data_IF_556636372524
#
_entry.id   IF_556636372524
#
_cell.length_a   1.000
_cell.length_b   1.000
_cell.length_c   1.000
_cell.angle_alpha   90.00
_cell.angle_beta   90.00
_cell.angle_gamma   90.00
#
_symmetry.space_group_name_H-M   'P 1'
#
loop_
_entity.id
_entity.type
_entity.pdbx_description
1 polymer ?
#
# COMPACT_ATOMS: atom_id res chain seq x y z
N UNK A 1 19.97 14.81 43.33
CA UNK A 1 19.28 16.48 42.41
C UNK A 1 18.57 17.05 43.72
N UNK A 2 18.14 17.37 44.60
CA UNK A 2 17.57 17.82 45.95
C UNK A 2 18.95 18.84 46.56
N UNK A 3 20.33 18.14 47.05
CA UNK A 3 21.07 19.12 47.12
C UNK A 3 21.71 20.13 46.53
N UNK A 4 21.49 19.50 44.93
CA UNK A 4 22.13 20.69 44.18
C UNK A 4 21.23 21.80 44.15
N UNK A 5 19.87 21.32 44.19
CA UNK A 5 18.84 22.36 44.43
C UNK A 5 18.91 23.16 45.71
N UNK A 6 19.89 22.95 46.64
CA UNK A 6 20.04 23.58 47.95
C UNK A 6 21.07 24.58 47.89
N UNK A 7 22.08 24.01 47.46
CA UNK A 7 23.53 24.82 46.81
C UNK A 7 23.73 24.79 45.27
N UNK A 8 23.25 26.15 44.88
CA UNK A 8 23.61 26.76 43.47
C UNK A 8 24.96 26.60 42.85
N UNK A 9 26.11 26.89 43.97
CA UNK A 9 27.57 27.14 43.39
C UNK A 9 27.95 26.22 43.15
N UNK A 10 28.66 26.19 41.61
CA UNK A 10 28.73 25.22 41.01
C UNK A 10 30.28 24.40 41.56
N UNK A 11 30.82 25.19 42.78
CA UNK A 11 32.12 24.36 43.60
C UNK A 11 31.78 23.59 44.62
N UNK A 12 30.76 23.44 44.76
CA UNK A 12 29.77 23.00 46.17
C UNK A 12 30.01 21.38 45.64
N UNK A 13 29.54 21.26 43.93
CA UNK A 13 29.70 19.62 43.30
C UNK A 13 30.73 19.25 43.63
N UNK A 14 32.05 19.45 42.97
CA UNK A 14 33.42 18.89 43.41
C UNK A 14 33.47 18.57 44.61
N UNK A 15 33.41 19.57 45.95
CA UNK A 15 33.55 18.79 47.20
C UNK A 15 32.62 17.66 47.79
N UNK A 16 31.75 17.24 47.02
CA UNK A 16 30.97 16.40 47.48
C UNK A 16 31.64 14.95 47.46
N UNK A 17 31.35 14.21 48.49
CA UNK A 17 32.26 13.06 48.51
C UNK A 17 31.79 11.78 47.86
N UNK A 18 32.81 11.11 47.40
CA UNK A 18 32.43 9.99 46.73
C UNK A 18 31.46 10.24 45.17
N UNK A 19 31.08 11.65 44.94
CA UNK A 19 30.62 11.81 43.90
C UNK A 19 31.14 11.46 42.47
N UNK A 20 32.02 11.24 42.19
CA UNK A 20 32.99 10.58 41.26
C UNK A 20 32.57 9.57 41.24
N UNK A 21 32.71 8.70 42.25
CA UNK A 21 31.94 7.22 41.95
C UNK A 21 30.93 6.50 41.88
N UNK A 22 30.51 7.64 42.65
CA UNK A 22 28.43 7.69 42.17
C UNK A 22 28.15 7.82 40.21
N UNK A 23 29.08 9.04 40.07
CA UNK A 23 28.55 9.21 38.62
C UNK A 23 29.15 8.07 37.48
N UNK A 24 30.58 7.48 37.60
CA UNK A 24 30.60 6.83 36.72
C UNK A 24 30.15 5.06 36.90
N UNK A 25 29.86 4.81 38.48
CA UNK A 25 28.45 3.65 38.70
C UNK A 25 27.23 4.04 38.12
N UNK A 26 26.85 5.54 37.76
CA UNK A 26 25.32 5.63 37.59
C UNK A 26 25.67 5.37 35.97
N UNK A 27 26.90 5.62 34.90
CA UNK A 27 27.24 5.71 33.78
C UNK A 27 27.45 4.29 33.20
N UNK A 28 27.90 3.54 34.28
CA UNK A 28 28.07 1.77 34.27
C UNK A 28 26.54 1.33 33.82
N UNK A 29 25.56 1.94 34.27
CA UNK A 29 23.79 0.94 34.95
C UNK A 29 23.44 1.35 33.72
N UNK A 30 23.53 2.45 33.21
CA UNK A 30 23.06 3.39 32.02
C UNK A 30 23.47 2.46 30.86
N UNK A 31 24.90 2.67 30.78
CA UNK A 31 25.08 1.38 30.26
C UNK A 31 24.59 0.02 29.57
N UNK A 32 24.68 -0.27 30.59
CA UNK A 32 23.75 -1.94 30.88
C UNK A 32 22.23 -1.82 30.15
N UNK A 33 21.50 -0.72 30.91
CA UNK A 33 19.94 -0.74 30.33
C UNK A 33 19.97 -0.12 29.00
N UNK A 34 21.06 0.52 28.63
CA UNK A 34 20.80 0.79 27.21
C UNK A 34 21.36 -0.60 26.55
N UNK A 35 22.42 -1.48 26.55
CA UNK A 35 22.65 -2.62 26.16
C UNK A 35 21.21 -3.20 25.96
N UNK A 36 20.67 -4.09 26.90
CA UNK A 36 19.23 -4.72 27.05
C UNK A 36 18.35 -4.03 26.50
N UNK A 37 18.40 -2.97 26.46
CA UNK A 37 17.11 -2.35 25.71
C UNK A 37 17.49 -2.73 23.99
N UNK A 38 18.52 -2.09 23.61
CA UNK A 38 18.96 -2.43 22.69
C UNK A 38 18.79 -3.67 21.88
N UNK A 39 19.21 -4.82 22.84
CA UNK A 39 19.24 -6.07 22.55
C UNK A 39 17.50 -6.55 22.73
N UNK A 40 16.45 -5.94 23.62
CA UNK A 40 14.83 -6.40 23.44
C UNK A 40 14.63 -5.47 21.75
N UNK A 41 14.93 -4.04 21.71
CA UNK A 41 14.55 -3.74 20.35
C UNK A 41 14.83 -4.13 19.06
N UNK A 42 16.05 -5.01 18.80
CA UNK A 42 16.44 -5.95 17.46
C UNK A 42 15.45 -6.97 18.14
N UNK A 43 15.00 -8.04 18.78
CA UNK A 43 14.41 -8.72 18.94
C UNK A 43 12.77 -8.68 18.69
N UNK A 44 12.21 -7.14 18.91
CA UNK A 44 11.21 -6.72 18.21
C UNK A 44 11.52 -6.34 16.94
N UNK A 45 12.39 -6.24 16.40
CA UNK A 45 12.33 -5.88 14.92
C UNK A 45 12.59 -7.36 14.00
N UNK A 46 13.25 -7.89 14.59
CA UNK A 46 13.33 -9.34 14.20
C UNK A 46 12.09 -9.81 14.21
N UNK A 47 10.99 -9.94 14.81
CA UNK A 47 9.84 -10.36 14.75
C UNK A 47 8.95 -9.71 13.99
N UNK A 48 9.13 -8.30 13.58
CA UNK A 48 8.40 -7.68 12.34
C UNK A 48 9.17 -6.48 11.60
N UNK A 49 9.38 -6.84 10.87
CA UNK A 49 10.24 -6.32 9.93
C UNK A 49 10.40 -5.01 9.78
N UNK A 50 8.92 -4.82 9.58
CA UNK A 50 8.92 -3.25 9.30
C UNK A 50 9.14 -2.11 10.47
N UNK A 51 9.59 -2.54 11.71
CA UNK A 51 9.91 -1.64 12.77
C UNK A 51 11.37 -1.36 12.49
N UNK A 52 12.16 -2.18 11.27
CA UNK A 52 13.78 -1.27 10.71
C UNK A 52 13.35 0.17 10.25
N UNK A 53 12.03 0.13 9.54
CA UNK A 53 11.97 1.53 8.94
C UNK A 53 11.80 2.95 10.10
N UNK A 54 12.02 2.48 11.34
CA UNK A 54 11.07 3.21 12.36
C UNK A 54 11.95 3.39 13.79
N UNK A 55 12.35 4.62 13.81
CA UNK A 55 13.50 4.78 15.22
C UNK A 55 13.94 4.62 16.38
N UNK A 56 14.41 4.45 17.32
CA UNK A 56 14.28 3.74 18.49
C UNK A 56 13.27 4.19 19.37
N UNK A 57 12.87 5.50 19.54
CA UNK A 57 11.99 6.67 20.05
C UNK A 57 10.54 6.20 20.01
N UNK A 58 10.45 6.11 18.38
CA UNK A 58 8.79 5.38 17.99
C UNK A 58 8.80 4.44 18.40
N UNK A 59 9.79 3.34 18.10
CA UNK A 59 9.24 2.00 18.43
C UNK A 59 9.21 2.25 20.08
N UNK A 60 9.79 2.53 20.75
CA UNK A 60 9.66 2.31 22.53
C UNK A 60 8.24 2.85 22.91
N UNK A 61 7.96 4.16 21.91
CA UNK A 61 6.39 4.70 21.97
C UNK A 61 5.43 3.78 21.75
N UNK A 62 5.33 3.09 20.84
CA UNK A 62 4.63 2.02 20.20
C UNK A 62 4.73 1.00 21.26
N UNK A 63 5.48 0.15 21.61
CA UNK A 63 5.27 -0.95 22.58
C UNK A 63 5.40 -0.30 24.02
N UNK A 64 5.62 0.92 24.10
CA UNK A 64 5.00 1.54 25.77
C UNK A 64 3.56 1.69 25.97
N UNK A 65 3.03 2.15 24.73
CA UNK A 65 1.46 2.69 24.65
C UNK A 65 0.62 1.54 23.86
N UNK A 66 0.75 -0.13 23.73
CA UNK A 66 0.14 -0.61 22.66
C UNK A 66 -0.95 -0.88 22.66
N UNK A 67 -1.79 -0.38 24.04
CA UNK A 67 -3.06 -0.45 24.25
C UNK A 67 -4.00 0.66 23.69
N UNK A 68 -3.17 1.91 23.11
CA UNK A 68 -3.57 3.24 23.27
C UNK A 68 -3.86 3.94 21.51
N UNK A 69 -5.01 4.07 21.38
CA UNK A 69 -5.61 3.75 19.99
C UNK A 69 -4.92 5.25 18.74
N UNK A 70 -4.89 6.03 20.04
CA UNK A 70 -4.46 7.63 19.13
C UNK A 70 -2.84 7.29 19.04
N UNK A 71 -2.08 6.72 20.12
CA UNK A 71 -0.52 6.56 19.80
C UNK A 71 -0.67 5.99 18.49
N UNK A 72 -0.83 4.58 18.25
CA UNK A 72 -0.59 3.48 17.97
C UNK A 72 -1.16 4.23 16.27
N UNK A 73 -2.33 5.34 15.65
CA UNK A 73 -2.53 5.74 14.54
C UNK A 73 -1.61 6.68 13.98
N UNK A 74 -0.67 7.42 15.05
CA UNK A 74 0.18 8.18 14.85
C UNK A 74 1.73 7.74 14.05
N UNK A 75 1.90 6.13 14.26
CA UNK A 75 2.76 5.54 14.00
C UNK A 75 2.57 4.27 12.84
N UNK A 76 1.28 4.44 12.57
CA UNK A 76 0.73 3.55 11.14
C UNK A 76 1.50 4.02 9.85
N UNK A 77 0.95 5.37 9.87
CA UNK A 77 1.29 5.81 9.09
C UNK A 77 2.75 5.86 8.49
N UNK A 78 3.92 5.31 9.51
CA UNK A 78 5.27 5.48 9.41
C UNK A 78 5.80 3.59 8.80
N UNK A 79 4.53 2.55 9.51
CA UNK A 79 5.03 1.51 9.00
C UNK A 79 4.21 1.24 7.66
N UNK A 80 3.10 1.69 7.51
CA UNK A 80 2.29 1.42 6.04
C UNK A 80 2.02 2.47 5.21
N UNK A 81 2.69 2.43 4.19
CA UNK A 81 2.78 3.21 2.69
C UNK A 81 1.37 3.78 2.91
N UNK A 82 0.74 2.79 2.35
CA UNK A 82 -1.21 3.30 2.13
C UNK A 82 -2.10 3.43 3.39
N UNK A 83 -1.37 2.85 4.36
CA UNK A 83 -2.54 3.17 5.91
C UNK A 83 -2.21 4.25 6.31
N UNK A 84 -3.25 5.31 6.32
CA UNK A 84 -2.83 6.74 7.28
C UNK A 84 -3.73 6.85 8.33
N UNK A 85 -4.68 6.07 8.84
CA UNK A 85 -5.64 5.87 9.68
C UNK A 85 -6.10 4.65 10.20
N UNK A 86 -6.45 3.87 10.91
CA UNK A 86 -7.62 3.21 11.20
C UNK A 86 -8.90 3.01 12.05
N UNK A 87 -9.93 2.52 11.17
CA UNK A 87 -11.37 2.39 12.12
C UNK A 87 -11.02 1.57 12.92
N UNK A 88 -11.30 1.89 14.35
CA UNK A 88 -11.80 0.23 15.28
C UNK A 88 -13.28 0.13 15.64
N UNK A 89 -13.49 -0.64 16.27
CA UNK A 89 -15.20 -1.15 16.76
C UNK A 89 -15.06 -0.18 17.85
N UNK A 90 -16.89 0.01 18.34
CA UNK A 90 -17.17 0.75 19.68
C UNK A 90 -16.32 0.63 20.76
N UNK A 91 -16.04 -0.77 21.02
CA UNK A 91 -15.15 -0.86 22.18
C UNK A 91 -13.61 -1.25 21.66
N UNK A 92 -12.95 0.10 20.33
CA UNK A 92 -11.53 -0.02 20.70
C UNK A 92 -11.11 -1.45 21.13
N UNK A 93 -11.62 -2.16 20.45
CA UNK A 93 -10.72 -3.74 20.81
C UNK A 93 -10.34 -4.40 19.76
N UNK A 94 -10.40 -4.09 18.66
CA UNK A 94 -10.90 -4.65 17.11
C UNK A 94 -10.53 -3.36 15.70
N UNK A 95 -9.82 -3.52 14.59
CA UNK A 95 -9.39 -2.95 14.00
C UNK A 95 -10.83 -3.75 12.90
N UNK A 96 -11.55 -2.85 12.28
CA UNK A 96 -12.79 -2.84 11.59
C UNK A 96 -12.27 -2.89 9.71
N UNK A 97 -11.76 -1.29 9.76
CA UNK A 97 -11.37 -0.91 8.49
C UNK A 97 -9.69 -0.13 8.59
N UNK A 98 -9.17 0.16 7.18
CA UNK A 98 -8.15 0.81 7.10
C UNK A 98 -8.75 2.22 6.02
N UNK A 99 -7.94 3.25 6.48
CA UNK A 99 -8.13 4.88 6.05
C UNK A 99 -7.01 5.48 5.53
N UNK A 100 -6.93 5.36 4.01
CA UNK A 100 -5.97 6.27 3.12
C UNK A 100 -6.23 7.65 3.95
N UNK A 101 -4.76 8.33 2.70
CA UNK A 101 -4.65 10.17 3.28
C UNK A 101 -6.10 10.69 3.06
N UNK A 102 -6.11 10.28 1.89
CA UNK A 102 -7.54 11.08 1.25
C UNK A 102 -8.90 10.26 1.79
N UNK A 103 -9.03 9.98 2.34
CA UNK A 103 -10.05 8.90 2.77
C UNK A 103 -11.18 7.83 2.52
N UNK A 104 -10.21 6.90 1.85
CA UNK A 104 -10.79 6.14 0.93
C UNK A 104 -10.63 5.27 2.14
N UNK A 105 -11.80 4.43 2.66
CA UNK A 105 -11.88 3.42 3.62
C UNK A 105 -12.34 2.12 2.91
N UNK A 106 -11.47 1.14 3.30
CA UNK A 106 -11.28 -0.36 3.32
C UNK A 106 -12.21 -1.21 4.15
N UNK A 107 -12.73 -1.75 4.31
CA UNK A 107 -13.48 -3.05 5.27
C UNK A 107 -12.29 -3.63 5.60
N UNK A 108 -11.86 -3.77 6.51
CA UNK A 108 -11.32 -5.16 6.51
C UNK A 108 -12.36 -6.91 6.15
N UNK A 109 -11.66 -8.10 6.01
CA UNK A 109 -12.82 -9.38 5.84
C UNK A 109 -12.63 -9.77 7.53
N UNK A 110 -12.05 -10.07 7.87
CA UNK A 110 -12.18 -10.06 9.23
C UNK A 110 -11.55 -9.34 10.14
N UNK A 111 -12.20 -8.74 11.18
CA UNK A 111 -11.92 -8.11 12.09
C UNK A 111 -10.23 -8.21 13.14
N UNK A 112 -9.56 -7.87 12.98
CA UNK A 112 -8.07 -8.02 13.59
C UNK A 112 -8.18 -6.96 15.11
N UNK A 113 -8.31 -8.32 16.07
CA UNK A 113 -7.99 -7.99 17.49
C UNK A 113 -6.43 -7.24 18.05
N UNK A 114 -6.91 -6.39 18.83
CA UNK A 114 -5.78 -5.25 19.22
C UNK A 114 -4.94 -6.51 20.56
N UNK A 115 -3.71 -6.30 20.37
CA UNK A 115 -2.92 -7.03 21.78
C UNK A 115 -1.79 -6.47 22.62
N UNK A 116 -1.76 -6.58 23.81
CA UNK A 116 -0.74 -6.16 24.04
C UNK A 116 1.07 -6.57 23.35
N UNK A 117 0.88 -7.36 22.63
CA UNK A 117 1.87 -7.95 21.81
C UNK A 117 2.03 -7.44 20.93
N UNK A 118 2.25 -5.68 20.01
CA UNK A 118 2.12 -5.02 19.01
C UNK A 118 2.60 -6.07 17.56
N UNK A 119 3.69 -6.35 17.79
CA UNK A 119 4.26 -7.13 16.71
C UNK A 119 2.74 -8.70 16.20
N UNK A 120 2.41 -8.92 17.07
CA UNK A 120 1.32 -10.24 16.75
C UNK A 120 0.61 -9.59 16.01
N UNK A 121 -0.40 -8.54 16.74
CA UNK A 121 -1.64 -7.79 15.86
C UNK A 121 -0.94 -6.95 14.48
N UNK A 122 -0.36 -6.37 14.43
CA UNK A 122 0.75 -5.70 13.40
C UNK A 122 0.94 -6.24 12.21
N UNK A 123 1.19 -8.14 12.78
CA UNK A 123 1.83 -8.69 11.50
C UNK A 123 0.55 -9.35 11.17
N UNK A 124 -0.36 -9.78 11.97
CA UNK A 124 -2.26 -9.67 11.55
C UNK A 124 -2.64 -8.99 10.85
N UNK A 125 -2.43 -7.90 11.05
CA UNK A 125 -3.30 -6.59 10.29
C UNK A 125 -2.60 -6.74 8.76
N UNK A 126 -1.34 -6.98 8.66
CA UNK A 126 -0.37 -7.08 7.29
C UNK A 126 -1.12 -8.28 6.56
N UNK A 127 -1.49 -9.22 7.50
CA UNK A 127 -1.82 -10.86 6.52
C UNK A 127 -3.57 -10.36 6.24
N UNK A 128 -4.21 -9.72 7.16
CA UNK A 128 -5.22 -9.74 6.86
C UNK A 128 -5.68 -8.41 5.42
N UNK A 129 -4.98 -7.81 5.35
CA UNK A 129 -4.70 -6.65 4.45
C UNK A 129 -4.72 -7.30 3.26
N UNK A 130 -3.56 -8.21 2.98
CA UNK A 130 -3.13 -9.07 2.04
C UNK A 130 -4.60 -10.10 1.10
N UNK A 131 -5.17 -10.36 2.35
CA UNK A 131 -6.28 -11.87 1.99
C UNK A 131 -7.52 -10.44 1.82
N UNK A 132 -7.71 -9.54 2.28
CA UNK A 132 -8.76 -8.59 2.33
C UNK A 132 -8.80 -7.96 0.60
N UNK A 133 -7.53 -7.48 0.10
CA UNK A 133 -7.44 -7.34 -0.91
C UNK A 133 -7.25 -8.33 -2.37
N UNK A 134 -6.94 -9.50 -1.86
CA UNK A 134 -7.24 -10.15 -2.60
C UNK A 134 -8.72 -11.26 -2.71
N UNK A 135 -9.76 -10.82 -1.97
CA UNK A 135 -10.86 -11.32 -2.10
C UNK A 135 -11.44 -10.14 -2.71
N UNK A 136 -11.46 -8.74 -2.74
CA UNK A 136 -12.37 -7.74 -3.05
C UNK A 136 -11.80 -7.73 -5.00
N UNK A 137 -10.39 -8.14 -5.14
CA UNK A 137 -9.86 -8.15 -6.64
C UNK A 137 -10.78 -9.39 -7.34
N UNK A 138 -10.96 -10.48 -6.54
CA UNK A 138 -11.77 -11.33 -6.70
C UNK A 138 -13.26 -11.15 -7.39
N UNK A 139 -13.58 -10.62 -6.44
CA UNK A 139 -15.24 -10.05 -6.52
C UNK A 139 -15.10 -9.07 -7.32
N UNK A 140 -14.45 -7.97 -7.26
CA UNK A 140 -14.72 -6.83 -8.17
C UNK A 140 -14.33 -7.00 -9.54
N UNK A 141 -13.64 -8.50 -9.69
CA UNK A 141 -13.62 -8.74 -11.41
C UNK A 141 -14.88 -9.76 -11.56
N UNK A 142 -15.51 -10.68 -11.10
CA UNK A 142 -17.08 -10.95 -11.20
C UNK A 142 -18.02 -10.23 -11.45
N UNK A 143 -18.09 -9.11 -10.73
CA UNK A 143 -19.17 -8.18 -10.55
C UNK A 143 -18.71 -7.32 -12.03
N UNK A 144 -17.49 -7.05 -12.50
CA UNK A 144 -17.05 -6.86 -13.89
C UNK A 144 -17.86 -7.29 -14.92
N UNK A 145 -17.79 -8.75 -14.64
CA UNK A 145 -18.30 -9.82 -15.54
C UNK A 145 -19.08 -9.56 -15.45
N UNK A 146 -20.35 -9.43 -14.96
CA UNK A 146 -21.89 -9.14 -14.73
C UNK A 146 -21.74 -8.09 -15.30
N UNK A 147 -21.30 -6.78 -15.82
CA UNK A 147 -21.80 -5.53 -15.97
C UNK A 147 -22.53 -4.97 -14.67
N UNK A 148 -22.11 -5.10 -13.13
CA UNK A 148 -22.23 -4.48 -12.17
C UNK A 148 -21.53 -4.25 -11.18
N UNK A 149 -20.36 -3.30 -12.34
CA UNK A 149 -19.28 -2.50 -11.60
C UNK A 149 -19.40 -1.56 -10.87
N UNK A 150 -19.64 -1.23 -9.67
CA UNK A 150 -19.91 0.29 -9.18
C UNK A 150 -18.58 0.51 -8.51
N UNK A 151 -17.85 1.64 -8.78
CA UNK A 151 -16.77 2.20 -8.32
C UNK A 151 -16.77 2.67 -7.02
N UNK A 152 -17.86 3.08 -6.13
CA UNK A 152 -17.84 3.00 -5.01
C UNK A 152 -17.64 2.37 -4.14
N UNK A 153 -17.83 0.96 -4.35
CA UNK A 153 -17.81 -0.25 -3.62
C UNK A 153 -16.43 -1.04 -3.72
N UNK A 154 -15.25 -0.66 -4.83
CA UNK A 154 -13.72 -0.83 -4.50
C UNK A 154 -13.04 -0.05 -4.44
N UNK A 155 -11.77 -0.08 -3.45
CA UNK A 155 -10.86 0.92 -3.69
C UNK A 155 -10.05 1.08 -4.56
N UNK A 156 -9.44 2.55 -5.11
CA UNK A 156 -8.95 2.86 -6.52
C UNK A 156 -7.80 1.52 -6.92
N UNK A 157 -7.35 0.72 -5.75
CA UNK A 157 -6.15 0.14 -6.04
C UNK A 157 -6.47 -0.85 -6.65
N UNK A 158 -8.07 -1.50 -6.54
CA UNK A 158 -8.26 -2.81 -6.90
C UNK A 158 -9.16 -2.40 -8.26
N UNK A 159 -9.42 -1.40 -8.34
CA UNK A 159 -10.55 -1.17 -9.36
C UNK A 159 -9.82 -1.27 -10.68
N UNK A 160 -7.88 -0.40 -10.46
CA UNK A 160 -7.47 -0.29 -11.69
C UNK A 160 -6.44 -2.01 -11.92
N UNK A 161 -6.12 -2.51 -10.96
CA UNK A 161 -5.59 -3.66 -11.04
C UNK A 161 -6.72 -4.55 -11.91
N UNK A 162 -8.41 -4.61 -11.33
CA UNK A 162 -8.87 -5.24 -12.32
C UNK A 162 -9.07 -4.88 -13.61
N UNK A 163 -9.37 -3.65 -13.40
CA UNK A 163 -9.11 -3.08 -15.01
C UNK A 163 -8.14 -3.43 -16.15
N UNK A 164 -6.43 -3.32 -15.09
CA UNK A 164 -5.47 -4.10 -16.09
C UNK A 164 -5.41 -5.44 -16.57
N UNK A 165 -6.11 -6.39 -15.36
CA UNK A 165 -6.25 -7.55 -16.35
C UNK A 165 -7.24 -8.12 -17.03
N UNK A 166 -8.52 -7.19 -17.13
CA UNK A 166 -9.54 -7.37 -17.91
C UNK A 166 -8.99 -6.84 -19.13
N UNK A 167 -8.03 -5.40 -19.34
CA UNK A 167 -7.64 -5.43 -20.36
C UNK A 167 -6.63 -6.16 -21.12
N UNK A 168 -5.51 -6.71 -20.58
CA UNK A 168 -4.85 -7.79 -20.59
C UNK A 168 -5.38 -9.25 -21.48
N UNK A 169 -6.86 -9.75 -21.06
CA UNK A 169 -7.61 -10.96 -21.53
C UNK A 169 -7.78 -10.21 -22.42
N UNK A 170 -8.89 -8.83 -22.69
CA UNK A 170 -9.86 -8.63 -23.91
C UNK A 170 -8.59 -8.56 -25.14
N UNK A 171 -7.56 -8.04 -24.47
CA UNK A 171 -6.81 -7.21 -25.42
C UNK A 171 -5.73 -8.72 -26.57
N UNK A 172 -5.89 -9.77 -26.02
CA UNK A 172 -5.22 -11.02 -26.30
C UNK A 172 -6.26 -11.57 -26.98
N UNK A 173 -7.65 -11.86 -26.72
CA UNK A 173 -8.26 -12.01 -27.41
C UNK A 173 -8.71 -11.21 -28.46
N UNK A 174 -8.45 -10.21 -28.86
CA UNK A 174 -8.57 -9.07 -29.40
C UNK A 174 -7.50 -9.07 -30.87
N UNK A 175 -6.82 -9.66 -30.12
CA UNK A 175 -5.49 -9.45 -31.10
C UNK A 175 -4.98 -11.00 -31.78
N UNK A 176 -5.82 -12.08 -31.37
CA UNK A 176 -5.87 -13.59 -31.68
C UNK A 176 -7.35 -13.34 -32.60
N UNK A 177 -8.12 -12.49 -32.67
CA UNK A 177 -9.64 -13.02 -33.48
C UNK A 177 -9.13 -11.31 -34.45
N UNK A 178 -8.39 -11.01 -34.84
CA UNK A 178 -8.19 -9.35 -35.31
C UNK A 178 -9.59 -8.60 -35.17
N UNK A 179 -9.38 -8.58 -33.79
CA UNK A 179 -10.73 -7.58 -33.41
C UNK A 179 -9.97 -6.35 -32.80
N UNK A 180 -8.94 -6.07 -32.88
CA UNK A 180 -8.31 -4.66 -32.01
C UNK A 180 -8.30 -3.62 -32.42
N UNK A 181 -9.44 -3.33 -33.78
CA UNK A 181 -10.16 -1.85 -34.24
C UNK A 181 -11.07 -2.24 -33.28
N UNK A 182 -12.12 -2.97 -32.95
CA UNK A 182 -13.52 -2.94 -32.60
C UNK A 182 -12.78 -2.50 -31.26
N UNK A 183 -11.91 -3.01 -30.57
CA UNK A 183 -11.63 -3.18 -28.88
C UNK A 183 -11.45 -1.76 -28.85
N UNK A 184 -10.20 -0.92 -29.33
CA UNK A 184 -10.07 0.29 -29.60
C UNK A 184 -10.86 1.25 -28.98
N UNK A 185 -12.21 0.80 -30.24
CA UNK A 185 -13.25 1.69 -29.97
C UNK A 185 -14.43 1.54 -29.10
N UNK A 186 -14.28 0.01 -28.03
CA UNK A 186 -15.03 -0.02 -26.72
C UNK A 186 -14.02 0.86 -26.04
N UNK A 187 -12.51 0.82 -25.87
CA UNK A 187 -11.88 1.68 -24.99
C UNK A 187 -12.06 3.23 -25.10
N UNK A 188 -12.11 3.34 -26.54
CA UNK A 188 -12.52 5.09 -26.57
C UNK A 188 -14.14 5.44 -25.49
N UNK A 189 -15.05 4.74 -26.09
CA UNK A 189 -16.15 4.58 -25.00
C UNK A 189 -16.51 4.43 -23.79
N UNK A 190 -15.52 3.63 -23.37
CA UNK A 190 -15.23 3.44 -21.85
C UNK A 190 -14.82 4.62 -21.53
N UNK A 191 -13.57 5.56 -21.83
CA UNK A 191 -13.01 7.08 -21.56
C UNK A 191 -14.47 8.14 -21.47
N UNK A 192 -15.24 8.07 -22.90
CA UNK A 192 -15.96 8.77 -22.89
C UNK A 192 -16.96 8.58 -21.37
N UNK A 193 -17.37 7.07 -21.14
CA UNK A 193 -17.79 7.09 -19.98
C UNK A 193 -17.81 7.26 -19.10
N UNK A 194 -16.24 7.76 -18.59
CA UNK A 194 -15.41 7.86 -17.51
C UNK A 194 -15.63 9.37 -17.26
N UNK A 195 -15.44 9.98 -18.54
CA UNK A 195 -15.23 11.40 -18.52
C UNK A 195 -16.79 12.50 -18.80
N UNK A 196 -17.71 11.82 -18.74
CA UNK A 196 -19.35 11.86 -18.63
C UNK A 196 -19.81 11.80 -17.49
N UNK A 197 -19.35 11.15 -16.46
CA UNK A 197 -19.35 11.37 -14.76
C UNK A 197 -19.50 12.62 -14.67
N UNK A 198 -21.03 12.59 -14.03
CA UNK A 198 -21.61 13.98 -13.54
C UNK A 198 -20.57 13.93 -11.38
N UNK A 199 -20.18 14.69 -11.29
CA UNK A 199 -19.42 14.62 -10.29
C UNK A 199 -20.49 15.14 -9.12
N UNK A 200 -21.22 15.66 -9.37
CA UNK A 200 -22.01 17.13 -8.66
C UNK A 200 -23.25 16.61 -8.09
N UNK A 201 -23.48 15.28 -8.05
CA UNK A 201 -24.42 13.89 -6.78
C UNK A 201 -23.94 13.17 -6.09
N UNK A 202 -22.41 13.71 -5.92
CA UNK A 202 -21.65 12.96 -5.00
C UNK A 202 -21.93 12.97 -3.48
N UNK A 203 -22.55 11.59 -2.77
CA UNK A 203 -22.84 12.08 -1.54
C UNK A 203 -21.85 11.75 0.01
N UNK A 204 -21.32 13.27 -0.03
CA UNK A 204 -20.37 14.12 0.61
C UNK A 204 -19.42 14.22 0.20
N UNK A 205 -18.77 15.66 0.40
CA UNK A 205 -16.94 16.35 0.15
C UNK A 205 -16.70 15.55 0.07
N UNK A 206 -15.92 14.04 1.10
CA UNK A 206 -14.68 13.24 1.04
C UNK A 206 -15.50 12.14 0.55
N UNK A 207 -16.49 11.78 0.07
CA UNK A 207 -16.85 10.45 -0.93
C UNK A 207 -16.85 11.10 -2.63
N UNK A 208 -17.32 11.80 -2.54
CA UNK A 208 -17.00 12.80 -4.13
C UNK A 208 -15.75 12.81 -4.33
N UNK A 209 -14.54 13.38 -3.35
CA UNK A 209 -13.27 13.59 -3.65
C UNK A 209 -13.06 12.30 -3.96
N UNK A 210 -13.01 11.01 -3.03
CA UNK A 210 -12.17 9.49 -3.50
C UNK A 210 -13.04 9.41 -4.89
N UNK A 211 -13.84 9.80 -4.66
CA UNK A 211 -14.59 9.20 -6.22
C UNK A 211 -13.70 9.66 -7.72
N UNK A 212 -13.47 11.29 -7.04
CA UNK A 212 -12.80 11.85 -8.14
C UNK A 212 -11.51 11.41 -8.51
N UNK A 213 -10.65 11.01 -7.68
CA UNK A 213 -8.84 10.19 -7.51
C UNK A 213 -9.12 8.94 -7.97
N UNK A 214 -10.47 8.06 -7.78
CA UNK A 214 -10.74 7.15 -8.64
C UNK A 214 -10.55 6.79 -10.24
N UNK A 215 -11.40 8.13 -10.70
CA UNK A 215 -11.81 8.46 -11.70
C UNK A 215 -10.29 8.66 -12.87
N UNK A 216 -9.92 9.27 -12.12
CA UNK A 216 -8.43 10.07 -12.68
C UNK A 216 -7.93 9.34 -13.00
N UNK A 217 -7.46 8.24 -12.15
CA UNK A 217 -6.43 7.12 -12.16
C UNK A 217 -7.06 5.92 -13.13
N UNK A 218 -8.42 5.78 -12.79
CA UNK A 218 -8.82 4.66 -14.87
C UNK A 218 -8.89 5.63 -15.64
N UNK A 219 -9.10 6.81 -15.41
CA UNK A 219 -8.60 7.66 -17.14
C UNK A 219 -7.30 7.40 -17.54
N UNK A 220 -6.36 7.57 -16.70
CA UNK A 220 -5.17 7.58 -17.04
C UNK A 220 -4.61 6.21 -17.64
N UNK A 221 -4.93 5.60 -16.96
CA UNK A 221 -5.06 4.04 -17.56
C UNK A 221 -5.93 3.39 -18.66
N UNK A 222 -7.13 3.91 -18.99
CA UNK A 222 -7.46 3.77 -19.91
C UNK A 222 -6.76 4.58 -21.28
N UNK A 223 -6.63 5.77 -20.90
CA UNK A 223 -5.46 6.39 -22.01
C UNK A 223 -4.27 5.30 -22.72
N UNK A 224 -3.79 5.19 -21.18
CA UNK A 224 -2.21 3.83 -22.13
C UNK A 224 -2.86 2.94 -22.96
N UNK A 225 -3.83 2.25 -22.11
CA UNK A 225 -4.43 0.99 -22.82
C UNK A 225 -5.08 1.59 -24.35
N UNK A 226 -5.65 2.23 -24.80
CA UNK A 226 -5.66 2.86 -26.03
C UNK A 226 -4.66 3.15 -26.49
N UNK A 227 -3.39 4.16 -26.08
CA UNK A 227 -2.23 3.90 -26.72
C UNK A 227 -1.19 2.57 -26.95
N UNK A 228 -1.55 1.71 -26.13
CA UNK A 228 -1.18 0.20 -26.72
C UNK A 228 -1.60 -0.63 -27.92
N UNK A 229 -3.33 -0.05 -27.53
CA UNK A 229 -3.48 -1.07 -28.52
C UNK A 229 -2.94 -0.49 -30.30
N UNK A 230 -3.40 1.03 -29.95
CA UNK A 230 -2.49 1.77 -30.97
C UNK A 230 -1.34 1.48 -31.91
N UNK A 231 -0.43 0.97 -30.62
CA UNK A 231 0.80 0.64 -31.24
C UNK A 231 0.52 -0.95 -31.67
N UNK A 232 0.02 -1.77 -30.84
CA UNK A 232 -0.15 -3.13 -31.48
C UNK A 232 -1.19 -3.01 -33.05
N UNK A 233 -1.94 -2.04 -33.54
CA UNK A 233 -2.78 -1.93 -34.78
C UNK A 233 -1.25 -1.55 -35.70
N UNK A 234 -0.88 -0.51 -35.57
CA UNK A 234 0.20 0.34 -36.15
C UNK A 234 1.36 -0.78 -36.50
N UNK A 235 1.48 -1.80 -35.76
CA UNK A 235 2.63 -2.70 -35.66
C UNK A 235 1.95 -4.45 -36.41
N UNK A 236 0.87 -3.98 -36.86
CA UNK A 236 0.21 -5.39 -37.41
C UNK A 236 -0.05 -6.84 -36.63
N UNK A 237 0.51 -6.88 -35.29
CA UNK A 237 0.43 -7.47 -33.84
C UNK A 237 -0.63 -8.90 -34.71
N UNK A 238 -0.56 -9.95 -34.53
CA UNK A 238 -1.60 -11.11 -35.03
C UNK A 238 -1.19 -12.48 -34.21
N UNK A 239 -0.29 -11.98 -33.02
CA UNK A 239 -0.10 -12.97 -32.34
C UNK A 239 0.30 -12.54 -30.38
N UNK A 240 -0.64 -13.23 -29.48
CA UNK A 240 0.12 -12.95 -28.43
C UNK A 240 1.64 -13.37 -27.95
N UNK A 241 2.36 -14.20 -28.99
CA UNK A 241 3.71 -14.29 -28.70
C UNK A 241 4.45 -13.00 -29.37
N UNK A 242 3.93 -12.23 -30.16
CA UNK A 242 4.22 -11.21 -31.06
C UNK A 242 5.44 -10.10 -29.85
N UNK A 243 6.76 -9.24 -30.21
CA UNK A 243 7.11 -8.73 -29.26
C UNK A 243 6.45 -7.72 -28.82
N UNK A 244 5.75 -6.61 -29.64
CA UNK A 244 5.11 -5.93 -29.43
C UNK A 244 3.93 -5.93 -28.33
N UNK A 245 3.24 -7.19 -28.25
CA UNK A 245 2.47 -7.75 -27.04
C UNK A 245 3.69 -7.92 -25.84
N UNK A 246 4.69 -8.85 -25.93
CA UNK A 246 5.44 -9.33 -24.73
C UNK A 246 6.02 -8.13 -24.31
N UNK A 247 6.83 -7.11 -24.81
CA UNK A 247 7.08 -5.61 -24.63
C UNK A 247 6.21 -5.02 -23.22
N UNK A 248 4.96 -5.44 -23.60
CA UNK A 248 3.83 -4.82 -22.63
C UNK A 248 3.64 -5.01 -21.03
N UNK A 249 3.87 -4.49 -19.78
CA UNK A 249 3.20 -5.07 -18.57
C UNK A 249 2.00 -5.63 -18.49
N UNK A 250 1.98 -6.30 -17.95
CA UNK A 250 0.30 -7.35 -18.17
C UNK A 250 0.47 -7.97 -16.97
N UNK A 251 -0.96 -8.08 -16.58
CA UNK A 251 -1.39 -8.86 -15.10
C UNK A 251 -2.27 -9.73 -15.60
N UNK A 252 -2.32 -10.84 -15.19
CA UNK A 252 -2.87 -11.64 -15.31
C UNK A 252 -3.10 -12.57 -13.75
N UNK A 253 -4.76 -13.53 -14.12
CA UNK A 253 -5.06 -14.37 -12.79
C UNK A 253 -3.79 -15.55 -13.11
N UNK A 254 -3.10 -15.56 -11.98
CA UNK A 254 -3.03 -17.10 -12.25
C UNK A 254 -3.66 -18.35 -11.67
N UNK A 255 -3.45 -19.94 -11.84
CA UNK A 255 -4.55 -20.71 -11.51
C UNK A 255 -4.91 -21.30 -10.19
N UNK A 256 -4.11 -20.25 -9.02
CA UNK A 256 -4.37 -20.01 -7.58
C UNK A 256 -5.19 -19.13 -6.96
N UNK A 257 -5.91 -18.35 -8.20
CA UNK A 257 -6.43 -16.78 -8.09
C UNK A 257 -5.71 -15.88 -7.49
N UNK A 258 -4.38 -15.66 -7.86
CA UNK A 258 -3.85 -14.55 -7.35
C UNK A 258 -3.25 -13.62 -8.82
N UNK A 259 -3.20 -12.77 -8.44
CA UNK A 259 -2.42 -11.54 -9.71
C UNK A 259 -1.01 -11.93 -9.78
N UNK A 260 -0.73 -11.98 -10.90
CA UNK A 260 0.59 -11.81 -11.61
C UNK A 260 1.49 -11.10 -12.70
N UNK A 261 2.19 -10.06 -12.55
CA UNK A 261 2.46 -9.43 -13.38
C UNK A 261 3.66 -10.00 -14.09
N UNK A 262 3.66 -10.02 -15.87
CA UNK A 262 4.48 -10.35 -16.72
C UNK A 262 5.06 -9.56 -17.23
N UNK A 263 6.05 -9.49 -17.93
CA UNK A 263 7.00 -8.85 -19.23
C UNK A 263 7.90 -9.04 -19.60
N UNK A 264 8.02 -9.88 -21.03
CA UNK A 264 8.57 -10.54 -21.86
C UNK A 264 8.40 -11.97 -20.66
N UNK A 265 9.37 -12.65 -20.67
CA UNK A 265 9.97 -13.83 -19.93
C UNK A 265 9.69 -13.74 -18.23
N UNK A 266 9.88 -12.75 -18.15
CA UNK A 266 9.98 -12.10 -16.47
C UNK A 266 8.48 -12.42 -15.77
N UNK A 267 8.41 -12.68 -14.64
CA UNK A 267 7.04 -13.15 -13.98
C UNK A 267 7.47 -12.58 -12.29
N UNK A 268 6.08 -11.62 -11.57
CA UNK A 268 6.44 -11.27 -10.51
C UNK A 268 4.65 -11.50 -9.76
N UNK A 269 5.29 -12.08 -8.46
CA UNK A 269 3.83 -11.93 -7.62
C UNK A 269 3.48 -10.80 -7.25
N UNK A 270 2.27 -10.30 -7.65
CA UNK A 270 1.55 -9.03 -6.96
C UNK A 270 1.54 -9.14 -5.60
N UNK A 271 2.39 -8.62 -4.48
CA UNK A 271 2.01 -8.71 -3.09
C UNK A 271 1.19 -8.20 -2.81
N UNK A 272 -0.41 -7.27 -2.68
CA UNK A 272 -1.18 -6.77 -2.46
C UNK A 272 -0.66 -5.77 -0.92
N UNK A 273 -0.02 -5.33 -1.23
CA UNK A 273 0.11 -4.14 -0.13
C UNK A 273 -0.82 -3.19 -0.28
N UNK A 274 -1.44 -2.46 0.65
CA UNK A 274 -2.21 -1.48 0.10
C UNK A 274 -1.52 -0.02 -0.18
N UNK A 275 -2.09 0.71 -1.09
CA UNK A 275 -1.31 2.03 -1.46
C UNK A 275 -2.14 3.54 -1.48
N UNK A 276 -3.45 2.98 -1.43
CA UNK A 276 -4.42 4.14 -1.46
C UNK A 276 -4.35 4.96 -2.83
N UNK A 277 -4.46 6.20 -2.27
CA UNK A 277 -5.27 7.03 -3.81
C UNK A 277 -3.65 7.61 -4.13
N UNK A 278 -2.44 6.92 -4.42
CA UNK A 278 -1.29 7.00 -4.74
C UNK A 278 -1.15 7.77 -6.16
N UNK A 279 -0.64 9.25 -6.31
CA UNK A 279 -0.73 9.69 -7.69
C UNK A 279 -0.02 9.06 -8.24
N UNK A 280 -0.64 8.63 -9.88
CA UNK A 280 -0.02 7.79 -10.60
C UNK A 280 0.91 8.80 -12.19
N UNK A 281 1.76 7.78 -12.07
CA UNK A 281 2.82 8.66 -13.58
C UNK A 281 2.01 8.64 -14.60
N UNK A 282 1.79 9.24 -15.82
CA UNK A 282 1.70 9.26 -16.80
C UNK A 282 2.18 8.00 -17.63
N UNK A 283 2.32 7.04 -18.35
CA UNK A 283 3.13 6.47 -19.10
C UNK A 283 3.25 7.06 -19.68
N UNK A 284 4.91 6.96 -20.73
CA UNK A 284 5.40 7.13 -21.35
C UNK A 284 6.52 6.14 -22.14
N UNK A 285 7.21 6.42 -23.48
CA UNK A 285 8.06 5.29 -24.02
C UNK A 285 9.36 5.54 -23.29
N UNK A 286 9.74 6.34 -22.15
CA UNK A 286 10.69 6.25 -21.07
C UNK A 286 10.49 5.19 -19.96
N UNK A 287 9.09 5.80 -19.69
CA UNK A 287 8.50 4.57 -18.69
C UNK A 287 8.51 2.90 -19.01
N UNK A 288 8.14 2.62 -20.18
CA UNK A 288 7.91 1.59 -21.00
C UNK A 288 9.39 1.02 -20.91
N UNK A 289 10.44 1.76 -21.26
CA UNK A 289 12.00 1.32 -21.53
C UNK A 289 12.62 0.96 -19.90
N UNK A 290 12.29 1.57 -18.70
CA UNK A 290 12.63 1.75 -17.35
C UNK A 290 11.66 0.36 -17.08
N UNK A 291 10.92 -0.14 -17.06
CA UNK A 291 10.46 -1.31 -16.48
C UNK A 291 11.00 -2.24 -17.51
N UNK A 292 10.82 -2.29 -18.43
CA UNK A 292 11.37 -3.78 -19.80
C UNK A 292 13.44 -3.50 -18.71
N UNK A 293 13.84 -2.84 -18.70
CA UNK A 293 15.30 -2.86 -17.67
C UNK A 293 15.27 -3.50 -16.31
N UNK A 294 14.44 -2.79 -16.18
CA UNK A 294 14.36 -3.12 -14.43
C UNK A 294 13.36 -4.92 -14.07
N UNK A 295 12.51 -5.09 -15.24
CA UNK A 295 11.84 -6.97 -15.13
C UNK A 295 13.39 -7.70 -15.72
N UNK A 296 14.00 -7.23 -16.55
CA UNK A 296 15.07 -8.31 -17.03
C UNK A 296 16.38 -7.81 -16.38
N UNK A 297 16.47 -7.38 -15.33
CA UNK A 297 17.89 -6.58 -14.59
C UNK A 297 18.27 -7.41 -13.36
N UNK A 298 17.47 -8.85 -13.71
CA UNK A 298 17.45 -9.72 -12.58
C UNK A 298 18.04 -10.98 -13.11
#
# INVERSE_FOLDING_TARGET
MMDVRRDNRVLSIVNKAGLRNLLTTMVDQLQRCQKSLNEFLEEKRSLFPRFYFIGDDDLLEILGQSTNPNVIQTHLKKLFAGIHSVQFDENCQHIIAMKSLDGEIVPLQRKVKILPEVEVWLSKLSEEMVDTLQELLRTCLKDAQRGDLDPNKYPSQILCLAEQIRFTESCEKAVSSGGLSSYNKELDSQLESYTSVDMSESSGETAGHVLELKLKALILDTIHAIDVVHQLLQAGTRSPGDWMWQKQLRYCMNKKGLCVMKMVDAEFDYTYEYQGNAQKLVHTPLTDKCYLTLTQGE
#
